data_IF_272118013359
#
_entry.id   IF_272118013359
#
_cell.length_a   1.000
_cell.length_b   1.000
_cell.length_c   1.000
_cell.angle_alpha   90.00
_cell.angle_beta   90.00
_cell.angle_gamma   90.00
#
_symmetry.space_group_name_H-M   'P 1'
#
loop_
_entity.id
_entity.type
_entity.pdbx_description
1 polymer ?
#
# COMPACT_ATOMS: atom_id res chain seq x y z
N UNK A 1 27.06 -9.64 12.16
CA UNK A 1 26.28 -9.92 13.22
C UNK A 1 25.69 -8.24 13.03
N UNK A 2 24.09 -7.64 13.18
CA UNK A 2 24.05 -6.75 12.87
C UNK A 2 22.51 -6.41 13.78
N UNK A 3 22.42 -5.04 14.10
CA UNK A 3 21.13 -5.01 15.26
C UNK A 3 20.71 -3.47 15.34
N UNK A 4 19.67 -3.45 15.91
CA UNK A 4 19.12 -2.16 15.68
C UNK A 4 17.86 -2.62 16.96
N UNK A 5 17.96 -0.78 17.65
CA UNK A 5 16.67 -0.78 18.33
C UNK A 5 16.21 0.24 18.04
N UNK A 6 14.31 0.94 18.61
CA UNK A 6 13.72 1.36 17.99
C UNK A 6 12.64 1.97 19.31
N UNK A 7 12.37 3.23 19.84
CA UNK A 7 10.92 2.92 20.36
C UNK A 7 9.96 3.14 20.03
N UNK A 8 9.01 2.42 20.16
CA UNK A 8 7.39 2.23 19.77
C UNK A 8 6.56 2.93 20.88
N UNK A 9 5.46 3.26 20.19
CA UNK A 9 4.87 4.08 21.06
C UNK A 9 3.12 2.95 21.76
N UNK A 10 3.86 2.26 22.01
CA UNK A 10 2.55 0.86 22.62
C UNK A 10 3.21 0.17 23.55
N UNK A 11 2.73 -0.64 24.55
CA UNK A 11 2.91 -1.59 25.51
C UNK A 11 3.70 -3.06 24.24
N UNK A 12 4.68 -3.57 25.17
CA UNK A 12 6.00 -5.06 24.88
C UNK A 12 4.42 -5.88 24.33
N UNK A 13 3.42 -5.91 25.09
CA UNK A 13 1.97 -6.76 24.81
C UNK A 13 1.21 -6.60 23.00
N UNK A 14 1.45 -5.37 23.10
CA UNK A 14 0.90 -4.74 21.74
C UNK A 14 1.83 -5.19 20.70
N UNK A 15 3.12 -4.76 20.81
CA UNK A 15 4.01 -4.80 20.34
C UNK A 15 4.12 -6.36 19.59
N UNK A 16 3.73 -7.40 20.52
CA UNK A 16 4.08 -8.73 20.60
C UNK A 16 2.68 -9.13 19.85
N UNK A 17 1.79 -9.09 19.82
CA UNK A 17 -0.06 -9.38 19.36
C UNK A 17 0.36 -8.64 17.84
N UNK A 18 0.78 -7.65 17.51
CA UNK A 18 1.06 -7.02 16.32
C UNK A 18 2.26 -7.90 14.80
N UNK A 19 2.97 -8.12 15.95
CA UNK A 19 4.19 -9.49 14.94
C UNK A 19 3.31 -11.20 15.38
N UNK A 20 2.52 -11.20 15.79
CA UNK A 20 1.69 -12.64 15.78
C UNK A 20 0.61 -12.47 15.39
N UNK A 21 -0.30 -11.50 15.19
CA UNK A 21 -1.27 -11.18 13.78
C UNK A 21 -0.66 -11.31 12.39
N UNK A 22 -2.10 -12.17 11.51
CA UNK A 22 -1.53 -12.37 10.32
C UNK A 22 -1.29 -10.71 9.35
N UNK A 23 -0.27 -11.19 8.63
CA UNK A 23 -0.04 -10.25 7.94
C UNK A 23 1.18 -9.20 8.14
N UNK A 24 1.75 -9.55 9.89
CA UNK A 24 2.92 -9.05 9.85
C UNK A 24 4.13 -9.44 9.05
N UNK A 25 4.15 -10.35 8.49
CA UNK A 25 4.94 -10.79 7.76
C UNK A 25 5.31 -10.17 6.51
N UNK A 26 4.18 -9.91 5.71
CA UNK A 26 3.59 -9.33 4.63
C UNK A 26 4.23 -7.81 5.04
N UNK A 27 3.72 -6.89 5.94
CA UNK A 27 4.48 -5.67 6.26
C UNK A 27 6.17 -5.01 6.37
N UNK A 28 6.36 -6.18 6.57
CA UNK A 28 8.08 -6.91 7.47
C UNK A 28 8.59 -7.37 5.82
N UNK A 29 7.70 -7.43 5.12
CA UNK A 29 8.95 -7.60 3.56
C UNK A 29 9.17 -6.54 3.20
N UNK A 30 10.26 -6.12 2.71
CA UNK A 30 10.64 -4.76 1.93
C UNK A 30 10.13 -5.07 0.66
N UNK A 31 9.92 -3.89 0.16
CA UNK A 31 8.86 -4.11 -1.38
C UNK A 31 10.47 -3.83 -2.17
N UNK A 32 11.54 -3.84 -2.27
CA UNK A 32 12.62 -3.60 -3.31
C UNK A 32 13.15 -5.36 -3.36
N UNK A 33 12.79 -6.28 -2.13
CA UNK A 33 12.97 -7.80 -2.08
C UNK A 33 11.57 -7.99 -2.32
N UNK A 34 11.30 -9.15 -3.70
CA UNK A 34 10.39 -9.64 -3.68
C UNK A 34 10.34 -10.98 -3.11
N UNK A 35 9.47 -11.02 -2.18
CA UNK A 35 9.20 -12.87 -1.34
C UNK A 35 8.15 -12.87 -0.88
N UNK A 36 8.34 -14.44 -1.49
CA UNK A 36 6.99 -15.19 -1.84
C UNK A 36 6.68 -16.19 -0.53
N UNK A 37 5.76 -16.03 0.04
CA UNK A 37 5.35 -16.98 1.47
C UNK A 37 4.55 -18.46 0.65
N UNK A 38 5.82 -19.39 0.98
CA UNK A 38 5.08 -20.25 0.02
C UNK A 38 4.44 -21.25 1.14
N UNK A 39 4.58 -20.89 2.27
CA UNK A 39 3.93 -21.67 3.47
C UNK A 39 4.02 -20.92 4.86
N UNK A 40 2.95 -21.09 5.74
CA UNK A 40 3.48 -20.43 6.95
C UNK A 40 2.48 -21.54 8.02
N UNK A 41 2.74 -22.21 8.96
CA UNK A 41 1.94 -22.07 10.60
C UNK A 41 0.97 -20.97 10.76
N UNK A 42 -0.42 -21.10 11.43
CA UNK A 42 -1.02 -19.80 11.61
C UNK A 42 -0.80 -19.16 12.89
N UNK A 43 -0.34 -20.01 13.93
CA UNK A 43 0.48 -19.48 14.52
C UNK A 43 1.83 -19.14 15.27
N UNK A 44 1.98 -17.55 15.72
CA UNK A 44 3.58 -17.71 16.03
C UNK A 44 3.71 -18.53 17.45
N UNK A 45 4.54 -19.56 17.51
CA UNK A 45 4.64 -20.38 18.50
C UNK A 45 5.82 -21.33 18.70
N UNK A 46 6.58 -21.87 19.37
CA UNK A 46 7.75 -22.61 18.95
C UNK A 46 7.52 -23.88 18.43
N UNK A 47 8.30 -23.97 17.29
CA UNK A 47 8.18 -25.11 16.06
C UNK A 47 7.43 -24.90 15.41
N UNK A 48 6.93 -23.61 15.11
CA UNK A 48 5.82 -22.95 14.20
C UNK A 48 7.29 -22.43 12.90
N UNK A 49 6.81 -22.52 11.72
CA UNK A 49 7.77 -22.44 10.27
C UNK A 49 7.13 -21.87 9.52
N UNK A 50 7.85 -20.97 9.08
CA UNK A 50 7.83 -20.60 7.47
C UNK A 50 8.46 -20.73 6.42
N UNK A 51 8.11 -20.91 5.27
CA UNK A 51 8.59 -21.31 4.03
C UNK A 51 8.90 -20.01 3.28
N UNK A 52 9.72 -19.73 2.78
CA UNK A 52 9.65 -18.33 1.96
C UNK A 52 10.74 -18.73 0.84
N UNK A 53 10.23 -18.01 -0.44
CA UNK A 53 10.88 -17.77 -1.50
C UNK A 53 11.36 -16.19 -2.21
N UNK A 54 12.92 -15.97 -2.31
CA UNK A 54 13.00 -14.76 -2.96
C UNK A 54 14.04 -14.38 -3.70
N UNK A 55 14.37 -14.02 -4.47
CA UNK A 55 14.54 -13.63 -6.02
C UNK A 55 16.27 -13.31 -5.35
N UNK A 56 17.42 -13.05 -6.09
CA UNK A 56 18.56 -12.76 -5.67
C UNK A 56 19.38 -12.98 -6.62
N UNK A 57 19.07 -11.63 -7.81
CA UNK A 57 19.62 -11.84 -9.02
C UNK A 57 18.83 -12.78 -10.10
N UNK A 58 19.55 -13.89 -10.55
CA UNK A 58 18.59 -14.92 -11.42
C UNK A 58 18.72 -16.00 -10.54
N UNK A 59 18.74 -15.60 -9.01
CA UNK A 59 18.69 -16.95 -8.15
C UNK A 59 17.62 -17.05 -7.31
N UNK A 60 16.71 -18.07 -7.52
CA UNK A 60 15.32 -18.25 -6.75
C UNK A 60 16.16 -19.17 -5.51
N UNK A 61 16.27 -18.46 -3.82
CA UNK A 61 16.75 -19.01 -2.64
C UNK A 61 15.16 -19.54 -1.40
N UNK A 62 14.88 -20.40 -1.64
CA UNK A 62 14.11 -21.24 -0.81
C UNK A 62 14.89 -21.09 0.57
N UNK A 63 14.10 -20.37 1.56
CA UNK A 63 14.52 -20.46 3.13
C UNK A 63 13.01 -20.83 3.78
N UNK A 64 13.85 -21.63 4.95
CA UNK A 64 12.25 -22.19 5.82
C UNK A 64 13.58 -21.95 7.21
N UNK A 65 12.77 -20.90 8.05
CA UNK A 65 12.49 -20.82 9.26
C UNK A 65 11.43 -21.05 10.16
N UNK A 66 12.16 -21.43 11.36
CA UNK A 66 11.43 -22.06 12.70
C UNK A 66 11.26 -21.50 14.08
N UNK A 67 10.13 -20.38 14.22
CA UNK A 67 9.78 -20.08 15.43
C UNK A 67 10.46 -20.97 17.12
N UNK A 68 11.43 -19.99 17.70
CA UNK A 68 12.04 -20.35 19.01
C UNK A 68 11.85 -19.34 19.83
N UNK A 69 11.91 -20.19 21.24
CA UNK A 69 12.11 -18.98 22.30
C UNK A 69 10.89 -17.79 22.28
N UNK A 70 9.83 -18.40 21.97
CA UNK A 70 8.62 -17.49 22.13
C UNK A 70 8.12 -17.31 22.95
N UNK A 71 8.05 -16.14 23.89
CA UNK A 71 7.73 -15.52 24.99
C UNK A 71 6.98 -14.35 24.77
N UNK A 72 5.06 -14.62 25.45
CA UNK A 72 4.64 -13.46 25.04
C UNK A 72 4.35 -12.21 25.79
N UNK A 73 4.47 -11.26 24.85
CA UNK A 73 4.59 -9.55 25.72
C UNK A 73 6.94 -9.71 25.50
N UNK A 74 7.55 -10.48 25.10
CA UNK A 74 9.08 -10.28 25.52
C UNK A 74 9.73 -10.61 24.40
N UNK A 75 9.40 -11.23 23.20
CA UNK A 75 9.72 -11.60 21.92
C UNK A 75 9.72 -12.98 21.35
N UNK A 76 10.28 -13.26 20.50
CA UNK A 76 10.76 -14.53 19.75
C UNK A 76 11.55 -14.66 19.17
N UNK A 77 12.63 -15.88 18.42
CA UNK A 77 13.54 -16.05 17.65
C UNK A 77 13.00 -16.80 16.39
N UNK A 78 14.15 -16.48 15.27
CA UNK A 78 13.68 -17.13 14.36
C UNK A 78 15.10 -17.70 13.87
N UNK A 79 14.72 -19.06 13.52
CA UNK A 79 16.21 -20.35 13.56
C UNK A 79 16.14 -20.51 11.81
N UNK A 80 17.36 -20.47 11.23
CA UNK A 80 16.80 -21.10 9.75
C UNK A 80 17.13 -22.66 9.83
N UNK A 81 16.10 -22.97 9.60
CA UNK A 81 16.03 -24.66 9.32
C UNK A 81 16.61 -25.06 8.49
N UNK A 82 16.48 -24.66 6.85
CA UNK A 82 17.17 -24.41 5.68
C UNK A 82 17.12 -23.08 5.09
N UNK A 83 18.50 -22.83 3.77
CA UNK A 83 18.63 -21.52 3.41
C UNK A 83 19.53 -21.57 3.10
N UNK A 84 20.18 -19.95 3.19
CA UNK A 84 21.53 -19.85 2.03
C UNK A 84 22.83 -19.30 3.02
N UNK A 85 22.50 -19.77 4.22
CA UNK A 85 23.66 -19.02 5.56
C UNK A 85 23.99 -20.40 6.10
N UNK A 86 25.35 -20.56 6.48
CA UNK A 86 25.52 -21.93 7.31
C UNK A 86 25.06 -21.81 8.75
N UNK A 87 24.75 -20.33 9.09
CA UNK A 87 23.74 -20.34 10.72
C UNK A 87 23.31 -19.04 10.15
N UNK A 88 22.07 -19.06 11.01
CA UNK A 88 20.90 -17.74 11.15
C UNK A 88 20.50 -17.76 12.20
N UNK A 89 20.39 -16.72 13.32
CA UNK A 89 19.43 -16.49 13.97
C UNK A 89 19.11 -14.92 14.25
N UNK A 90 17.79 -14.70 14.21
CA UNK A 90 17.39 -13.44 14.54
C UNK A 90 16.34 -13.07 15.55
N UNK A 91 16.42 -12.71 16.38
CA UNK A 91 16.54 -12.33 17.60
C UNK A 91 15.07 -11.34 17.84
N UNK A 92 14.18 -11.07 17.91
CA UNK A 92 12.98 -10.24 18.55
C UNK A 92 12.93 -9.88 19.81
N UNK A 93 13.02 -8.64 20.43
CA UNK A 93 13.24 -8.21 22.17
C UNK A 93 12.39 -7.37 22.10
N UNK A 94 11.11 -7.51 23.02
CA UNK A 94 10.55 -5.86 23.12
C UNK A 94 10.48 -6.08 24.48
N UNK A 95 11.37 -5.23 24.60
CA UNK A 95 11.85 -4.54 26.13
C UNK A 95 10.96 -3.43 27.16
N UNK A 96 10.53 -3.29 27.91
CA UNK A 96 9.82 -2.52 28.39
C UNK A 96 10.24 -0.97 28.59
N UNK A 97 9.78 0.01 28.31
CA UNK A 97 10.13 0.96 28.31
C UNK A 97 9.64 1.83 29.94
N UNK A 98 10.38 2.80 30.62
CA UNK A 98 10.25 3.47 32.19
C UNK A 98 8.42 4.30 32.03
N UNK A 99 8.12 4.54 30.31
CA UNK A 99 7.14 5.01 30.70
C UNK A 99 5.33 3.78 29.49
N UNK A 100 5.88 2.59 29.87
CA UNK A 100 4.81 1.62 29.37
C UNK A 100 5.40 1.20 28.38
N UNK A 101 5.69 2.27 27.21
CA UNK A 101 5.92 1.86 26.01
C UNK A 101 7.37 0.74 25.63
N UNK A 102 7.27 0.63 24.32
CA UNK A 102 8.00 -0.36 23.94
C UNK A 102 9.90 -0.11 23.35
N UNK A 103 10.57 -0.53 23.61
CA UNK A 103 12.04 -0.82 22.53
C UNK A 103 12.02 -2.13 22.26
N UNK A 104 11.25 -2.29 20.73
CA UNK A 104 12.04 -3.11 20.00
C UNK A 104 13.39 -3.10 19.68
N UNK A 105 14.18 -4.53 19.99
CA UNK A 105 15.36 -4.75 19.65
C UNK A 105 15.28 -5.71 18.81
N UNK A 106 15.96 -5.58 17.99
CA UNK A 106 16.06 -6.79 17.35
C UNK A 106 17.39 -7.21 16.76
N UNK A 107 18.20 -8.05 16.40
CA UNK A 107 19.26 -8.65 16.84
C UNK A 107 20.14 -10.34 15.58
N UNK A 108 20.17 -9.84 14.36
CA UNK A 108 20.82 -10.88 13.41
C UNK A 108 21.97 -11.35 13.55
N UNK A 109 21.87 -12.34 14.00
CA UNK A 109 23.37 -13.12 13.54
C UNK A 109 23.47 -14.19 12.48
N UNK A 110 24.15 -14.10 11.93
CA UNK A 110 24.44 -15.31 10.71
C UNK A 110 25.95 -15.35 10.16
N UNK A 111 25.91 -16.70 9.68
CA UNK A 111 27.22 -17.11 9.44
C UNK A 111 26.94 -17.19 7.63
N UNK A 112 28.15 -17.15 6.89
CA UNK A 112 28.18 -17.37 5.27
C UNK A 112 28.87 -18.21 4.93
N UNK A 113 28.40 -18.73 4.09
CA UNK A 113 29.23 -19.99 3.45
C UNK A 113 30.76 -19.52 3.15
N UNK A 114 31.50 -20.57 3.14
CA UNK A 114 32.65 -20.17 2.74
C UNK A 114 32.86 -19.14 1.35
N UNK A 115 32.46 -19.80 0.32
CA UNK A 115 32.51 -19.28 -0.98
C UNK A 115 31.89 -17.44 -0.55
N UNK A 116 31.36 -17.17 0.46
CA UNK A 116 30.83 -15.66 0.08
C UNK A 116 31.09 -14.77 1.37
N UNK A 117 32.86 -15.37 1.61
CA UNK A 117 32.98 -14.43 3.00
C UNK A 117 33.86 -13.13 2.30
N UNK A 118 33.99 -12.90 1.14
CA UNK A 118 34.01 -11.48 0.45
C UNK A 118 32.84 -10.77 0.16
N UNK A 119 32.08 -11.06 0.07
CA UNK A 119 30.56 -10.45 0.57
C UNK A 119 30.07 -10.09 1.76
N UNK A 120 31.01 -10.55 2.66
CA UNK A 120 30.55 -9.64 4.15
C UNK A 120 29.91 -8.48 4.68
N UNK A 121 30.12 -7.54 3.90
CA UNK A 121 30.06 -6.41 4.07
C UNK A 121 28.75 -5.73 3.21
N UNK A 122 28.49 -6.21 2.07
CA UNK A 122 27.70 -6.06 1.00
C UNK A 122 26.37 -7.05 2.26
N UNK A 123 26.50 -7.77 2.81
CA UNK A 123 25.40 -8.74 3.29
C UNK A 123 24.98 -8.07 4.47
N UNK A 124 26.24 -7.47 5.53
CA UNK A 124 25.88 -6.48 6.19
C UNK A 124 24.69 -5.63 6.03
N UNK A 125 25.34 -4.78 5.03
CA UNK A 125 25.06 -3.27 4.42
C UNK A 125 23.41 -4.06 3.95
N UNK A 126 22.60 -4.76 3.34
CA UNK A 126 21.36 -4.98 3.12
C UNK A 126 20.69 -5.89 4.05
N UNK A 127 20.74 -6.32 5.40
CA UNK A 127 20.53 -6.74 6.66
C UNK A 127 20.33 -5.05 7.45
N UNK A 128 21.69 -4.20 7.57
CA UNK A 128 20.67 -3.39 8.03
C UNK A 128 20.08 -2.44 7.32
N UNK A 129 19.87 -2.87 5.95
CA UNK A 129 18.53 -1.83 5.48
C UNK A 129 17.35 -2.62 5.06
N UNK A 130 17.11 -3.76 5.54
CA UNK A 130 16.40 -4.75 5.76
C UNK A 130 15.77 -4.08 7.34
N UNK A 131 16.52 -4.17 8.09
CA UNK A 131 16.39 -3.81 9.70
C UNK A 131 15.86 -2.57 9.78
N UNK A 132 16.24 -1.77 9.15
CA UNK A 132 15.38 -0.07 8.99
C UNK A 132 14.46 -0.10 8.71
N UNK A 133 14.04 -0.61 7.64
CA UNK A 133 12.54 -1.00 7.12
C UNK A 133 11.63 -1.33 8.04
N UNK A 134 12.13 -2.54 8.61
CA UNK A 134 11.02 -3.49 9.28
C UNK A 134 10.55 -2.51 10.09
N UNK A 135 11.68 -1.85 11.45
CA UNK A 135 11.50 -0.92 12.49
C UNK A 135 10.89 0.18 12.05
N UNK A 136 10.74 1.11 10.95
CA UNK A 136 10.37 1.92 10.62
C UNK A 136 8.50 1.94 10.04
N UNK A 137 8.69 0.59 9.74
CA UNK A 137 6.94 0.20 9.07
C UNK A 137 6.45 -0.17 10.44
N UNK A 138 7.13 -1.21 11.71
CA UNK A 138 6.74 -1.63 12.52
C UNK A 138 6.23 -0.32 13.53
N UNK A 139 6.80 0.61 13.58
CA UNK A 139 6.94 1.92 14.06
C UNK A 139 5.61 2.67 13.61
N UNK A 140 5.57 2.85 12.56
CA UNK A 140 4.80 3.44 11.91
C UNK A 140 3.19 3.15 11.99
N UNK A 141 3.00 1.59 11.57
CA UNK A 141 1.81 0.71 11.74
C UNK A 141 1.30 0.74 13.13
N UNK A 142 2.04 0.84 14.75
CA UNK A 142 1.70 0.92 15.52
C UNK A 142 1.02 1.84 16.37
N UNK A 143 2.21 3.46 15.22
CA UNK A 143 1.33 4.72 15.83
C UNK A 143 0.42 5.02 15.20
N UNK A 144 0.47 4.47 14.00
CA UNK A 144 -1.14 4.44 13.73
C UNK A 144 -2.65 3.88 13.92
N UNK A 145 -2.33 2.66 14.52
CA UNK A 145 -3.07 1.97 14.85
C UNK A 145 -3.42 2.34 16.43
N UNK A 146 -2.62 3.06 17.02
CA UNK A 146 -2.62 3.66 18.41
C UNK A 146 -3.53 4.94 18.16
N UNK A 147 -3.34 5.20 17.46
CA UNK A 147 -4.52 6.70 16.96
C UNK A 147 -5.51 6.49 16.70
N UNK A 148 -5.92 5.32 16.34
CA UNK A 148 -7.08 4.51 16.19
C UNK A 148 -8.72 4.76 17.02
N UNK A 149 -9.53 6.08 16.74
CA UNK A 149 -10.74 6.43 17.56
C UNK A 149 -11.76 5.70 17.96
N UNK A 150 -11.73 4.08 17.03
CA UNK A 150 -13.03 3.06 17.29
C UNK A 150 -12.32 1.80 17.47
N UNK A 151 -13.96 1.17 17.56
CA UNK A 151 -13.42 -0.35 17.84
C UNK A 151 -12.81 -1.20 16.56
N UNK A 152 -12.17 -2.28 16.70
CA UNK A 152 -11.74 -2.94 15.91
C UNK A 152 -13.09 -3.53 15.12
N UNK A 153 -13.11 -2.95 13.38
CA UNK A 153 -13.84 -3.28 12.55
C UNK A 153 -13.50 -5.04 11.61
N UNK A 154 -14.91 -5.54 11.29
CA UNK A 154 -14.97 -6.68 10.24
C UNK A 154 -15.01 -6.16 9.06
N UNK A 155 -14.27 -6.31 8.68
CA UNK A 155 -13.97 -4.99 6.97
C UNK A 155 -13.89 -6.34 6.20
N UNK A 156 -15.31 -6.06 5.10
CA UNK A 156 -15.00 -6.73 3.60
C UNK A 156 -14.25 -6.34 2.61
N UNK A 157 -12.95 -6.63 1.80
CA UNK A 157 -12.84 -6.06 0.94
C UNK A 157 -12.12 -6.35 -0.71
N UNK A 158 -12.94 -5.48 -1.40
CA UNK A 158 -13.06 -5.93 -3.10
C UNK A 158 -11.72 -5.69 -3.52
N UNK A 159 -11.14 -6.38 -4.29
CA UNK A 159 -10.06 -6.11 -5.50
C UNK A 159 -9.00 -6.63 -4.28
N UNK A 160 -8.99 -7.39 -3.22
CA UNK A 160 -8.24 -8.09 -2.19
C UNK A 160 -6.49 -8.15 -3.25
N UNK A 161 -6.78 -8.96 -3.88
CA UNK A 161 -5.19 -9.80 -5.17
C UNK A 161 -5.04 -8.83 -5.18
N UNK A 162 -5.33 -7.47 -5.96
CA UNK A 162 -4.58 -6.63 -6.54
C UNK A 162 -3.72 -5.51 -5.74
N UNK A 163 -2.85 -5.10 -6.53
CA UNK A 163 -1.85 -4.07 -5.91
C UNK A 163 -1.96 -3.55 -4.31
N UNK A 164 -3.40 -2.73 -4.89
CA UNK A 164 -3.62 -2.11 -3.13
C UNK A 164 -3.91 -2.93 -2.39
N UNK A 165 -5.13 -3.89 -2.65
CA UNK A 165 -5.23 -5.28 -1.79
C UNK A 165 -4.28 -5.55 -1.38
N UNK A 166 -3.23 -6.14 -2.05
CA UNK A 166 -2.56 -6.70 -0.98
C UNK A 166 -1.71 -6.37 -0.01
N UNK A 167 -1.65 -4.88 -0.11
CA UNK A 167 -0.50 -4.33 0.32
C UNK A 167 -1.88 -3.98 1.92
N UNK A 168 -2.98 -3.46 1.91
CA UNK A 168 -4.09 -2.82 2.75
C UNK A 168 -4.51 -4.04 3.66
N UNK A 169 -4.50 -5.50 3.56
CA UNK A 169 -5.25 -6.41 4.00
C UNK A 169 -4.08 -6.71 5.03
N UNK A 170 -2.78 -6.58 4.80
CA UNK A 170 -1.65 -6.92 6.28
C UNK A 170 -2.25 -5.79 6.69
N UNK A 171 -1.81 -4.92 6.82
CA UNK A 171 -1.96 -3.73 7.84
C UNK A 171 -3.38 -3.70 8.10
N UNK A 172 -4.69 -4.30 7.92
CA UNK A 172 -5.77 -4.00 8.80
C UNK A 172 -5.64 -5.45 9.41
N UNK A 173 -5.20 -6.39 9.09
CA UNK A 173 -4.81 -7.68 10.22
C UNK A 173 -4.14 -7.07 11.28
N UNK A 174 -3.02 -6.79 10.90
CA UNK A 174 -1.81 -6.37 11.64
C UNK A 174 -2.40 -5.31 12.88
N UNK A 175 -3.23 -4.51 12.66
CA UNK A 175 -4.50 -3.41 13.13
C UNK A 175 -5.15 -4.08 13.76
N UNK A 176 -5.77 -5.58 13.99
CA UNK A 176 -6.64 -6.09 14.53
C UNK A 176 -7.87 -6.72 14.44
N UNK A 177 -8.17 -5.47 12.83
CA UNK A 177 -8.99 -5.73 11.83
C UNK A 177 -9.57 -7.30 11.94
N UNK A 178 -10.87 -7.81 11.53
CA UNK A 178 -11.01 -9.18 10.73
C UNK A 178 -11.23 -8.25 9.27
N UNK A 179 -10.92 -9.66 8.65
CA UNK A 179 -10.43 -9.26 7.13
C UNK A 179 -11.51 -10.27 6.57
N UNK A 180 -12.16 -10.02 6.00
CA UNK A 180 -12.64 -10.71 4.81
C UNK A 180 -12.19 -10.44 3.31
N UNK A 181 -12.61 -11.03 2.60
CA UNK A 181 -12.05 -11.35 0.79
C UNK A 181 -13.51 -11.11 0.12
N UNK A 182 -13.75 -9.99 -0.55
CA UNK A 182 -15.03 -9.88 -1.75
C UNK A 182 -13.88 -10.53 -3.24
N UNK A 183 -14.23 -11.94 -3.48
CA UNK A 183 -13.84 -12.61 -4.23
C UNK A 183 -15.01 -12.85 -5.94
N UNK A 184 -14.20 -13.10 -7.20
CA UNK A 184 -15.06 -13.81 -8.42
C UNK A 184 -14.84 -15.25 -8.35
N UNK A 185 -14.48 -15.74 -8.10
CA UNK A 185 -14.04 -17.36 -7.90
C UNK A 185 -15.23 -17.52 -6.29
N UNK A 186 -15.17 -19.42 -6.87
CA UNK A 186 -16.12 -20.06 -5.30
C UNK A 186 -14.96 -19.27 -4.12
N UNK A 187 -15.81 -19.50 -3.18
CA UNK A 187 -14.65 -18.62 -2.11
C UNK A 187 -14.64 -19.78 -1.16
N UNK A 188 -13.41 -19.54 -0.86
CA UNK A 188 -12.82 -20.58 0.55
C UNK A 188 -13.03 -19.92 1.70
N UNK A 189 -12.09 -20.38 2.88
CA UNK A 189 -12.16 -19.71 4.03
C UNK A 189 -11.72 -17.93 4.14
N UNK A 190 -12.75 -17.46 5.03
CA UNK A 190 -11.97 -16.43 4.85
C UNK A 190 -12.77 -14.69 3.72
N UNK A 191 -13.43 -15.73 2.51
CA UNK A 191 -13.91 -15.19 1.44
C UNK A 191 -15.70 -15.03 1.59
N UNK A 192 -16.18 -14.21 0.45
CA UNK A 192 -17.25 -14.18 0.27
C UNK A 192 -17.10 -13.65 -1.26
N UNK A 193 -17.84 -14.50 -1.96
CA UNK A 193 -18.01 -14.76 -3.48
C UNK A 193 -18.83 -13.31 -3.55
N UNK A 194 -18.77 -12.87 -5.00
CA UNK A 194 -19.56 -11.61 -5.55
C UNK A 194 -19.33 -11.78 -7.36
N UNK A 195 -20.31 -10.89 -7.89
CA UNK A 195 -19.92 -10.94 -9.02
C UNK A 195 -20.57 -9.82 -9.27
N UNK A 196 -19.43 -8.50 -9.85
CA UNK A 196 -19.11 -7.61 -9.98
C UNK A 196 -20.26 -6.97 -11.71
N UNK A 197 -20.71 -7.58 -12.65
CA UNK A 197 -21.03 -7.62 -13.85
C UNK A 197 -22.30 -8.23 -14.28
N UNK A 198 -22.28 -9.30 -12.75
CA UNK A 198 -24.03 -9.79 -13.38
C UNK A 198 -25.02 -9.72 -11.80
N UNK A 199 -25.04 -10.72 -10.94
CA UNK A 199 -25.82 -10.60 -9.76
C UNK A 199 -25.51 -9.77 -8.81
N UNK A 200 -24.38 -9.43 -8.87
CA UNK A 200 -24.01 -8.64 -7.31
C UNK A 200 -23.50 -9.58 -6.55
N UNK A 201 -23.75 -8.87 -5.46
CA UNK A 201 -23.29 -9.65 -3.89
C UNK A 201 -24.91 -9.49 -3.16
N UNK A 202 -25.16 -10.77 -2.80
CA UNK A 202 -26.08 -11.25 -1.76
C UNK A 202 -26.07 -10.62 -0.56
N UNK A 203 -27.09 -9.36 0.23
CA UNK A 203 -27.00 -8.67 0.98
C UNK A 203 -26.16 -9.65 2.73
N UNK A 204 -27.23 -10.71 2.43
CA UNK A 204 -26.88 -11.52 3.60
C UNK A 204 -25.73 -12.59 3.89
N UNK A 205 -24.86 -12.32 3.07
CA UNK A 205 -23.53 -12.29 3.05
C UNK A 205 -22.60 -11.13 3.86
N UNK A 206 -23.03 -9.87 3.95
CA UNK A 206 -22.77 -9.00 4.62
C UNK A 206 -23.00 -9.31 6.30
N UNK A 207 -23.44 -10.09 6.83
CA UNK A 207 -23.76 -10.16 7.82
C UNK A 207 -22.80 -10.24 8.66
N UNK A 208 -22.80 -9.61 9.79
CA UNK A 208 -21.45 -9.17 10.72
C UNK A 208 -20.37 -8.21 10.00
N UNK A 209 -20.25 -7.85 9.07
CA UNK A 209 -19.54 -6.97 8.47
C UNK A 209 -19.86 -5.24 8.33
N UNK A 210 -18.93 -4.86 9.30
CA UNK A 210 -19.35 -3.33 9.69
C UNK A 210 -18.94 -2.32 8.52
N UNK A 211 -17.83 -2.39 7.78
CA UNK A 211 -17.64 -2.39 6.67
C UNK A 211 -17.25 -2.70 5.13
N UNK A 212 -17.23 -1.93 4.27
CA UNK A 212 -16.16 -2.34 2.72
C UNK A 212 -15.58 -1.30 2.27
N UNK A 213 -14.27 -2.07 2.31
CA UNK A 213 -13.45 -1.00 1.58
C UNK A 213 -13.33 -1.57 -0.18
N UNK A 214 -13.86 -0.71 -0.92
CA UNK A 214 -14.16 -1.06 -2.57
C UNK A 214 -12.91 -0.76 -3.11
N UNK A 215 -11.89 -1.52 -3.24
CA UNK A 215 -11.03 -1.46 -4.87
C UNK A 215 -11.10 -2.28 -5.80
N UNK A 216 -11.96 -2.58 -5.80
CA UNK A 216 -12.00 -3.54 -7.45
C UNK A 216 -12.32 -2.45 -8.48
N UNK A 217 -11.45 -2.55 -9.98
CA UNK A 217 -11.60 -2.17 -11.25
C UNK A 217 -10.92 -2.27 -11.71
N UNK A 218 -11.41 -2.14 -13.16
CA UNK A 218 -10.34 -2.68 -14.43
C UNK A 218 -9.60 -1.67 -14.59
N UNK A 219 -8.13 -2.41 -15.36
CA UNK A 219 -7.07 -1.10 -14.68
C UNK A 219 -7.76 -0.56 -16.00
N UNK A 220 -6.82 1.01 -15.52
CA UNK A 220 -6.84 1.89 -16.88
C UNK A 220 -5.72 1.97 -17.58
N UNK A 221 -4.81 1.75 -17.09
CA UNK A 221 -2.93 1.54 -17.82
C UNK A 221 -3.21 1.19 -19.47
N UNK A 222 -2.77 1.84 -20.32
CA UNK A 222 -2.23 1.22 -21.69
C UNK A 222 -2.67 1.98 -22.62
N UNK A 223 -3.30 1.99 -24.06
CA UNK A 223 -3.66 2.74 -25.09
C UNK A 223 -5.41 2.43 -24.97
N UNK A 224 -6.34 3.29 -24.84
CA UNK A 224 -7.50 3.11 -24.70
C UNK A 224 -7.91 3.58 -26.20
N UNK A 225 -8.48 1.76 -26.57
CA UNK A 225 -9.66 1.43 -27.45
C UNK A 225 -10.89 1.72 -26.66
N UNK A 226 -11.86 1.95 -28.00
CA UNK A 226 -13.46 1.96 -27.72
C UNK A 226 -13.67 0.70 -26.41
N UNK A 227 -13.15 -0.61 -26.65
CA UNK A 227 -13.78 -1.44 -26.25
C UNK A 227 -13.22 -1.22 -24.46
N UNK A 228 -11.95 -1.13 -24.18
CA UNK A 228 -11.20 -0.68 -22.68
C UNK A 228 -11.75 0.00 -22.27
N UNK A 229 -12.29 1.21 -22.95
CA UNK A 229 -13.19 3.01 -22.39
C UNK A 229 -14.04 2.02 -21.53
N UNK A 230 -15.07 1.48 -22.55
CA UNK A 230 -15.89 0.81 -22.07
C UNK A 230 -16.19 -0.28 -20.55
N UNK A 231 -14.70 -0.79 -20.64
CA UNK A 231 -14.99 -1.82 -19.29
C UNK A 231 -14.20 -1.31 -18.25
N UNK A 232 -13.39 -0.18 -18.71
CA UNK A 232 -13.12 0.41 -17.34
C UNK A 232 -14.12 1.38 -17.02
N UNK A 233 -15.33 2.05 -17.48
CA UNK A 233 -16.36 2.54 -16.90
C UNK A 233 -17.11 1.71 -16.22
N UNK A 234 -17.29 0.74 -16.79
CA UNK A 234 -18.07 0.08 -16.61
C UNK A 234 -18.66 -1.00 -15.51
N UNK A 235 -16.78 -1.53 -15.35
CA UNK A 235 -16.00 -2.30 -14.03
C UNK A 235 -16.45 -1.21 -12.87
N UNK A 236 -16.14 -0.41 -13.47
CA UNK A 236 -16.35 0.67 -11.74
C UNK A 236 -17.87 1.38 -11.80
N UNK A 237 -18.28 2.11 -12.81
CA UNK A 237 -20.17 1.74 -12.60
C UNK A 237 -20.98 0.71 -11.95
N UNK A 238 -20.96 -0.18 -12.84
CA UNK A 238 -21.52 -1.34 -12.45
C UNK A 238 -21.28 -2.14 -11.11
N UNK A 239 -19.93 -2.77 -10.74
CA UNK A 239 -19.86 -3.21 -9.79
C UNK A 239 -19.74 -2.43 -8.44
N UNK A 240 -19.72 -1.11 -9.00
CA UNK A 240 -19.46 -0.15 -7.22
C UNK A 240 -21.30 -0.25 -7.13
N UNK A 241 -22.41 -0.01 -7.74
CA UNK A 241 -23.79 0.13 -8.15
C UNK A 241 -24.33 -1.22 -7.31
N UNK A 242 -24.11 -2.16 -7.78
CA UNK A 242 -24.42 -3.48 -7.14
C UNK A 242 -23.89 -3.49 -5.61
N UNK A 243 -22.68 -3.53 -5.77
CA UNK A 243 -22.15 -3.36 -4.21
C UNK A 243 -22.78 -2.40 -3.08
N UNK A 244 -23.34 -1.00 -3.78
CA UNK A 244 -23.98 -0.33 -2.78
C UNK A 244 -25.20 -0.53 -2.39
N UNK A 245 -26.13 -1.00 -3.76
CA UNK A 245 -27.19 -1.95 -3.44
C UNK A 245 -27.27 -2.60 -2.59
N UNK A 246 -26.23 -3.89 -2.16
CA UNK A 246 -26.38 -5.21 -1.37
C UNK A 246 -26.33 -4.29 0.23
N UNK A 247 -25.37 -3.32 -0.08
CA UNK A 247 -24.74 -2.30 1.49
C UNK A 247 -26.07 -1.78 1.91
N UNK A 248 -26.85 -0.93 1.13
CA UNK A 248 -28.11 -0.40 1.31
C UNK A 248 -29.11 -1.69 2.11
N UNK A 249 -28.96 -2.59 1.76
CA UNK A 249 -29.64 -3.76 2.04
C UNK A 249 -29.45 -4.74 3.52
N UNK A 250 -27.99 -4.68 3.68
CA UNK A 250 -27.59 -5.03 4.78
C UNK A 250 -27.96 -4.40 6.25
N UNK A 251 -28.06 -5.29 6.74
CA UNK A 251 -28.70 -5.08 8.37
C UNK A 251 -27.13 -4.53 8.97
N UNK A 252 -26.40 -4.73 8.90
CA UNK A 252 -24.97 -4.72 9.71
C UNK A 252 -23.65 -3.55 9.07
N UNK A 253 -23.96 -3.87 7.87
CA UNK A 253 -22.59 -2.94 7.04
C UNK A 253 -23.14 -1.46 7.19
N UNK A 254 -22.71 -0.76 7.89
CA UNK A 254 -22.61 1.29 7.84
C UNK A 254 -21.76 1.75 7.42
N UNK A 255 -20.53 0.99 6.71
CA UNK A 255 -19.95 2.15 6.44
C UNK A 255 -19.21 1.68 4.92
N UNK A 256 -18.95 2.82 4.08
CA UNK A 256 -18.27 2.18 2.65
C UNK A 256 -16.94 3.40 2.78
N UNK A 257 -15.97 2.22 2.18
CA UNK A 257 -14.68 3.37 2.21
C UNK A 257 -14.24 3.12 0.57
N UNK A 258 -14.80 3.84 -0.21
CA UNK A 258 -14.48 3.22 -1.82
C UNK A 258 -13.53 4.06 -2.27
N UNK A 259 -12.46 3.09 -2.92
CA UNK A 259 -11.44 3.89 -4.34
C UNK A 259 -11.98 4.90 -5.37
N UNK A 260 -11.58 5.91 -5.54
CA UNK A 260 -11.82 6.55 -6.40
C UNK A 260 -10.43 7.62 -7.13
N UNK A 261 -10.23 8.14 -7.81
CA UNK A 261 -8.55 8.86 -8.73
C UNK A 261 -9.03 10.34 -8.41
N UNK A 262 -8.09 11.44 -8.44
CA UNK A 262 -7.64 12.15 -8.44
C UNK A 262 -7.95 12.90 -10.44
N UNK A 263 -7.77 12.05 -11.06
CA UNK A 263 -8.30 11.96 -12.53
C UNK A 263 -9.84 12.61 -12.66
N UNK A 264 -10.55 12.68 -11.67
CA UNK A 264 -12.11 13.37 -12.09
C UNK A 264 -11.35 15.19 -12.33
N UNK A 265 -10.60 15.64 -11.79
CA UNK A 265 -9.95 17.45 -11.75
C UNK A 265 -9.83 16.79 -13.43
N UNK A 266 -9.20 16.43 -14.00
CA UNK A 266 -8.73 16.05 -15.62
C UNK A 266 -7.11 17.23 -15.88
N UNK A 267 -7.01 18.11 -16.59
CA UNK A 267 -5.49 18.99 -16.82
C UNK A 267 -6.37 20.29 -16.20
N UNK A 268 -5.60 21.13 -15.22
CA UNK A 268 -5.96 22.34 -14.34
C UNK A 268 -4.69 23.26 -14.21
N UNK A 269 -4.13 22.80 -15.61
CA UNK A 269 -2.38 23.89 -15.42
C UNK A 269 -2.06 24.19 -13.60
N UNK A 270 -2.06 25.36 -13.48
CA UNK A 270 -1.10 25.71 -12.22
C UNK A 270 -2.06 25.70 -11.09
N UNK A 271 -3.41 25.20 -11.06
CA UNK A 271 -4.45 25.30 -10.16
C UNK A 271 -4.33 24.32 -9.11
N UNK A 272 -4.55 25.07 -7.88
CA UNK A 272 -4.36 24.28 -6.28
C UNK A 272 -5.77 23.69 -6.16
N UNK A 273 -5.96 22.53 -6.42
CA UNK A 273 -7.13 21.67 -6.65
C UNK A 273 -7.56 20.96 -5.08
N UNK A 274 -8.83 21.05 -4.38
CA UNK A 274 -8.80 20.59 -3.27
C UNK A 274 -10.29 19.71 -3.60
N UNK A 275 -11.04 18.97 -2.59
CA UNK A 275 -12.40 18.23 -2.59
C UNK A 275 -13.46 19.13 -2.81
N UNK A 276 -13.31 20.53 -3.27
CA UNK A 276 -14.25 20.92 -3.61
C UNK A 276 -14.34 21.33 -4.73
N UNK A 277 -13.05 21.29 -5.61
CA UNK A 277 -12.39 21.78 -6.99
C UNK A 277 -13.90 20.76 -7.40
N UNK A 278 -14.19 21.34 -9.16
CA UNK A 278 -15.17 20.56 -9.92
C UNK A 278 -14.66 20.03 -10.68
N UNK A 279 -15.38 18.57 -11.27
CA UNK A 279 -14.70 17.75 -11.95
C UNK A 279 -14.04 18.56 -13.13
N UNK A 280 -12.96 17.92 -14.33
CA UNK A 280 -12.81 18.39 -15.66
C UNK A 280 -13.76 17.90 -16.81
N UNK A 281 -13.50 18.13 -17.83
CA UNK A 281 -13.27 17.30 -19.25
C UNK A 281 -12.24 16.22 -19.47
N UNK A 282 -13.06 15.06 -20.21
CA UNK A 282 -12.45 14.03 -20.88
C UNK A 282 -12.50 12.92 -20.02
N UNK A 283 -11.94 11.57 -20.86
CA UNK A 283 -12.09 10.53 -20.15
C UNK A 283 -12.30 10.25 -18.60
N UNK A 284 -11.17 10.42 -17.98
CA UNK A 284 -11.13 10.05 -16.85
C UNK A 284 -12.09 10.96 -15.75
N UNK A 285 -12.41 12.53 -15.84
CA UNK A 285 -13.75 12.76 -15.36
C UNK A 285 -14.83 12.30 -15.23
N UNK A 286 -15.66 11.80 -16.53
CA UNK A 286 -16.45 10.57 -16.80
C UNK A 286 -16.45 9.90 -16.15
N UNK A 287 -15.56 9.16 -16.09
CA UNK A 287 -15.30 7.82 -15.23
C UNK A 287 -15.71 7.49 -13.88
N UNK A 288 -14.86 8.82 -13.36
CA UNK A 288 -14.98 9.00 -12.00
C UNK A 288 -16.23 9.75 -11.51
N UNK A 289 -16.42 10.49 -12.26
CA UNK A 289 -17.73 11.05 -12.05
C UNK A 289 -19.16 9.62 -11.52
N UNK A 290 -18.88 8.93 -12.85
CA UNK A 290 -19.67 8.17 -12.93
C UNK A 290 -19.42 6.83 -11.69
N UNK A 291 -17.96 6.83 -11.41
CA UNK A 291 -17.93 5.91 -9.99
C UNK A 291 -17.96 6.19 -8.72
N UNK A 292 -17.95 7.54 -8.70
CA UNK A 292 -18.32 8.02 -7.16
C UNK A 292 -19.91 8.33 -7.00
N UNK A 293 -20.82 8.70 -8.67
CA UNK A 293 -22.26 8.23 -8.27
C UNK A 293 -22.91 6.84 -8.03
N UNK A 294 -22.00 6.35 -8.71
CA UNK A 294 -22.61 4.75 -8.35
C UNK A 294 -22.68 3.98 -6.56
N UNK A 295 -21.97 4.83 -5.82
CA UNK A 295 -22.41 4.80 -3.99
C UNK A 295 -23.44 5.41 -3.48
N UNK A 296 -24.14 5.80 -4.37
CA UNK A 296 -25.57 7.00 -3.93
C UNK A 296 -26.36 5.89 -3.33
N UNK A 297 -26.50 4.49 -3.48
CA UNK A 297 -27.39 4.01 -2.82
C UNK A 297 -27.56 3.31 -1.63
N UNK A 298 -25.98 3.29 -1.53
CA UNK A 298 -25.38 3.04 0.23
C UNK A 298 -25.33 4.09 1.02
N UNK A 299 -25.21 5.43 0.22
CA UNK A 299 -25.60 6.40 1.19
C UNK A 299 -26.77 7.19 1.57
N UNK A 300 -27.85 6.71 0.74
CA UNK A 300 -29.45 6.96 0.64
C UNK A 300 -29.82 6.32 1.73
N UNK A 301 -29.54 5.19 2.03
CA UNK A 301 -29.55 4.02 3.30
C UNK A 301 -29.27 4.08 4.33
N UNK A 302 -28.33 5.48 4.40
CA UNK A 302 -27.65 6.01 6.06
C UNK A 302 -26.49 5.23 6.02
N UNK A 303 -25.71 4.58 5.09
CA UNK A 303 -24.14 4.29 5.13
C UNK A 303 -23.20 5.32 5.30
N UNK A 304 -22.47 5.64 6.63
CA UNK A 304 -21.53 6.39 5.67
C UNK A 304 -20.66 6.00 4.90
N UNK A 305 -20.49 6.77 3.62
CA UNK A 305 -19.99 6.48 2.66
C UNK A 305 -18.43 7.88 2.41
N UNK A 306 -17.27 6.81 2.09
CA UNK A 306 -16.39 8.31 2.11
C UNK A 306 -15.54 7.50 0.22
N UNK A 307 -15.13 8.68 -0.24
CA UNK A 307 -14.17 8.41 -1.87
C UNK A 307 -12.84 8.64 -1.65
N UNK A 308 -11.88 7.78 -1.91
CA UNK A 308 -10.45 8.48 -1.25
C UNK A 308 -10.03 8.94 -3.20
N UNK A 309 -10.38 10.04 -3.45
CA UNK A 309 -9.36 10.65 -4.82
C UNK A 309 -7.94 10.17 -4.63
N UNK A 310 -7.64 9.00 -5.12
CA UNK A 310 -6.36 8.65 -4.89
C UNK A 310 -5.22 9.31 -6.03
N UNK A 311 -4.45 9.91 -5.63
CA UNK A 311 -2.92 10.38 -6.37
C UNK A 311 -2.39 9.24 -7.15
N UNK A 312 -0.91 9.65 -7.33
CA UNK A 312 -0.13 9.07 -7.96
C UNK A 312 0.73 8.06 -7.37
N UNK A 313 0.05 6.96 -6.56
CA UNK A 313 0.72 5.93 -5.36
C UNK A 313 1.74 5.50 -6.00
N UNK A 314 2.57 5.58 -5.07
CA UNK A 314 4.78 5.26 -5.20
C UNK A 314 4.86 3.86 -4.47
N UNK A 315 5.12 2.42 -4.94
CA UNK A 315 5.17 1.31 -4.53
C UNK A 315 6.22 0.81 -5.72
N UNK A 316 7.58 0.05 -5.61
CA UNK A 316 7.97 -0.95 -6.16
C UNK A 316 7.12 -1.26 -7.15
N UNK A 317 6.04 -2.49 -6.56
CA UNK A 317 5.63 -3.47 -7.19
C UNK A 317 4.33 -3.24 -8.24
N UNK A 318 3.56 -2.02 -7.89
CA UNK A 318 2.63 -1.48 -8.60
C UNK A 318 2.41 -0.08 -9.13
N UNK A 319 1.62 0.43 -9.52
CA UNK A 319 1.26 1.79 -10.04
C UNK A 319 2.84 2.45 -11.29
N UNK A 320 2.54 4.05 -11.06
CA UNK A 320 3.58 4.54 -11.93
C UNK A 320 4.96 4.32 -11.85
N UNK A 321 5.38 4.09 -10.43
CA UNK A 321 6.83 3.99 -10.16
C UNK A 321 7.45 2.89 -10.72
N UNK A 322 6.72 1.76 -10.48
CA UNK A 322 7.17 0.41 -10.91
C UNK A 322 7.46 0.56 -12.01
N UNK A 323 6.35 1.52 -13.12
CA UNK A 323 7.14 1.45 -14.61
C UNK A 323 8.16 2.20 -14.93
N UNK A 324 8.67 2.90 -13.98
CA UNK A 324 9.54 4.20 -13.90
C UNK A 324 10.69 3.45 -13.81
N UNK A 325 10.88 2.59 -12.44
CA UNK A 325 11.91 1.75 -12.04
C UNK A 325 12.90 1.22 -13.24
N UNK A 326 12.79 0.39 -14.09
CA UNK A 326 13.44 -0.47 -14.88
C UNK A 326 14.59 0.73 -15.53
N UNK A 327 13.59 1.70 -16.31
CA UNK A 327 14.49 2.78 -16.99
C UNK A 327 15.45 3.83 -16.46
N UNK A 328 14.90 3.85 -15.34
CA UNK A 328 15.76 5.00 -14.39
C UNK A 328 17.19 3.88 -14.03
N UNK A 329 16.74 2.90 -13.51
CA UNK A 329 18.09 1.73 -12.66
C UNK A 329 19.17 1.76 -14.35
N UNK A 330 18.73 1.39 -15.41
CA UNK A 330 19.66 1.73 -16.54
C UNK A 330 20.26 2.89 -16.94
N UNK A 331 19.65 3.80 -16.54
CA UNK A 331 20.41 5.29 -16.35
C UNK A 331 19.72 5.90 -17.53
N UNK A 332 18.77 5.72 -18.12
CA UNK A 332 18.10 6.76 -19.50
C UNK A 332 16.62 7.01 -19.06
N UNK A 333 16.16 7.15 -18.03
CA UNK A 333 15.02 7.61 -17.40
C UNK A 333 15.10 9.43 -17.18
N UNK A 334 14.16 9.81 -17.66
CA UNK A 334 14.15 11.47 -17.12
C UNK A 334 12.29 11.93 -17.04
N UNK A 335 12.45 13.53 -17.35
CA UNK A 335 11.21 13.99 -17.54
C UNK A 335 10.35 13.65 -18.58
N UNK A 336 9.10 13.51 -18.35
CA UNK A 336 7.99 13.17 -19.71
C UNK A 336 7.77 14.56 -20.25
N UNK A 337 7.66 14.64 -21.26
CA UNK A 337 7.18 15.90 -22.51
C UNK A 337 8.25 16.87 -21.61
N UNK A 338 7.67 17.91 -21.51
CA UNK A 338 8.19 19.12 -21.30
C UNK A 338 8.73 19.39 -19.70
N UNK A 339 8.02 18.40 -18.68
CA UNK A 339 8.71 17.88 -17.26
C UNK A 339 7.62 19.01 -16.41
N UNK A 340 6.65 20.09 -17.21
CA UNK A 340 6.07 21.17 -16.05
C UNK A 340 5.08 20.60 -15.95
N UNK A 341 4.06 19.64 -15.94
CA UNK A 341 2.84 18.98 -15.11
C UNK A 341 3.07 18.83 -13.80
N UNK A 342 1.99 19.18 -13.21
CA UNK A 342 2.25 18.81 -11.66
C UNK A 342 1.26 17.48 -11.48
N UNK A 343 2.78 16.68 -10.27
CA UNK A 343 2.31 14.96 -10.22
C UNK A 343 1.66 15.38 -8.97
N UNK A 344 0.80 14.94 -8.33
CA UNK A 344 -0.26 14.57 -6.75
C UNK A 344 0.61 13.47 -6.50
N UNK A 345 1.31 12.56 -5.91
CA UNK A 345 1.74 11.30 -5.55
C UNK A 345 1.23 11.29 -3.99
N UNK A 346 1.13 9.69 -3.54
CA UNK A 346 1.29 9.42 -2.15
C UNK A 346 2.43 8.22 -1.97
N UNK A 347 2.54 8.12 -0.87
CA UNK A 347 3.45 6.72 -0.29
C UNK A 347 2.40 6.04 -0.26
N UNK A 348 2.70 4.79 0.11
CA UNK A 348 2.13 3.42 -0.27
C UNK A 348 1.78 3.41 1.43
N UNK A 349 2.51 3.72 2.19
CA UNK A 349 2.15 3.79 3.86
C UNK A 349 1.04 4.73 4.39
N UNK A 350 1.32 5.82 3.12
CA UNK A 350 0.05 7.31 3.66
C UNK A 350 -0.80 6.59 2.76
N UNK A 351 -1.09 6.23 2.21
CA UNK A 351 -2.03 5.76 1.10
C UNK A 351 -2.77 4.70 1.86
N UNK A 352 -2.43 3.50 2.65
CA UNK A 352 -2.83 2.63 3.65
C UNK A 352 -3.38 3.27 4.68
N UNK A 353 -2.44 4.19 5.39
CA UNK A 353 -3.11 5.33 6.14
C UNK A 353 -4.13 5.78 6.64
N UNK A 354 -4.33 6.32 4.87
CA UNK A 354 -5.57 6.83 4.40
C UNK A 354 -6.86 6.62 4.76
N UNK A 355 -6.59 5.06 3.91
CA UNK A 355 -7.91 3.98 3.86
C UNK A 355 -8.10 3.10 5.62
N UNK A 356 -7.28 3.76 6.17
CA UNK A 356 -6.87 3.19 7.96
C UNK A 356 -8.02 3.99 8.84
N UNK A 357 -7.45 5.42 8.44
CA UNK A 357 -8.37 6.83 8.70
C UNK A 357 -9.33 7.08 8.53
N UNK A 358 -9.90 6.95 6.93
CA UNK A 358 -11.03 6.88 6.98
C UNK A 358 -12.24 5.50 7.06
N UNK A 359 -11.99 4.43 8.33
CA UNK A 359 -12.33 3.38 8.40
C UNK A 359 -12.40 3.60 10.11
N UNK A 360 -11.19 4.41 10.80
CA UNK A 360 -11.32 4.49 12.17
C UNK A 360 -11.63 6.20 12.59
N UNK A 361 -11.85 6.81 11.91
CA UNK A 361 -12.09 8.19 12.21
C UNK A 361 -13.71 8.55 11.51
N UNK A 362 -14.83 8.19 11.87
CA UNK A 362 -16.30 8.85 12.39
C UNK A 362 -16.71 10.34 11.40
N UNK A 363 -15.66 11.32 11.99
CA UNK A 363 -15.56 12.50 11.33
C UNK A 363 -15.29 12.17 9.60
N UNK A 364 -14.78 11.53 9.35
CA UNK A 364 -14.17 11.03 7.91
C UNK A 364 -15.52 11.00 6.97
N UNK A 365 -15.76 11.96 5.89
CA UNK A 365 -16.91 11.71 5.26
C UNK A 365 -16.95 12.71 3.92
N UNK A 366 -17.19 11.75 2.82
CA UNK A 366 -18.09 12.34 1.20
C UNK A 366 -16.39 12.23 0.46
N UNK A 367 -16.23 13.38 -0.24
CA UNK A 367 -14.63 12.91 -0.77
C UNK A 367 -12.99 13.39 -0.14
N UNK A 368 -12.43 12.75 -0.59
CA UNK A 368 -10.98 12.42 0.27
C UNK A 368 -9.84 12.91 -0.78
N UNK A 369 -9.25 13.72 -0.52
CA UNK A 369 -8.24 13.24 -1.46
C UNK A 369 -6.56 12.68 -1.08
N UNK A 370 -6.44 11.31 -1.72
CA UNK A 370 -5.67 10.92 -0.51
C UNK A 370 -4.57 10.64 -1.25
N UNK A 371 -3.48 12.25 -1.39
CA UNK A 371 -2.62 12.77 -2.26
C UNK A 371 -1.49 13.55 -0.30
N UNK A 372 0.04 13.23 -1.22
CA UNK A 372 0.86 13.86 -0.24
C UNK A 372 0.83 15.37 -0.48
N UNK A 373 0.83 16.39 0.77
CA UNK A 373 0.73 17.85 1.08
C UNK A 373 1.93 18.15 0.22
N UNK A 374 3.03 17.61 -0.65
CA UNK A 374 3.79 18.67 -1.15
C UNK A 374 3.95 17.70 -2.74
N UNK A 375 2.89 18.32 -3.88
CA UNK A 375 3.09 17.93 -5.55
C UNK A 375 4.31 18.61 -5.66
N UNK A 376 5.06 17.54 -6.47
CA UNK A 376 5.77 17.96 -7.25
C UNK A 376 5.75 18.66 -8.93
N UNK A 377 6.69 19.12 -9.57
CA UNK A 377 6.74 18.66 -11.24
C UNK A 377 7.34 17.74 -11.61
N UNK A 378 6.94 16.87 -12.58
CA UNK A 378 7.62 15.92 -13.06
C UNK A 378 9.03 16.04 -13.41
N UNK A 379 9.41 17.19 -14.01
CA UNK A 379 11.19 16.82 -14.21
C UNK A 379 11.39 17.01 -12.53
N UNK A 380 11.37 17.49 -11.61
CA UNK A 380 11.49 17.80 -9.83
C UNK A 380 11.39 15.99 -9.57
N UNK A 381 10.75 15.36 -10.33
CA UNK A 381 9.94 14.35 -9.72
C UNK A 381 11.30 12.93 -10.51
N UNK A 382 11.57 13.26 -11.39
CA UNK A 382 12.11 12.56 -12.42
C UNK A 382 13.71 12.74 -11.69
N UNK A 383 13.92 13.64 -11.31
CA UNK A 383 15.17 14.53 -10.85
C UNK A 383 15.73 13.42 -9.50
N UNK A 384 14.54 13.37 -8.49
CA UNK A 384 14.38 13.23 -7.48
C UNK A 384 14.17 11.48 -7.38
N UNK A 385 13.76 11.33 -8.16
CA UNK A 385 13.87 9.67 -8.42
C UNK A 385 15.55 9.22 -8.87
N UNK A 386 16.17 9.76 -9.90
CA UNK A 386 17.35 9.50 -10.24
C UNK A 386 18.38 9.67 -9.01
N UNK A 387 18.53 10.81 -8.20
CA UNK A 387 19.22 11.15 -6.75
C UNK A 387 19.27 9.99 -5.95
N UNK A 388 17.63 9.49 -6.08
CA UNK A 388 17.44 8.15 -4.86
C UNK A 388 18.00 7.17 -5.30
N UNK A 389 18.26 6.52 -6.38
CA UNK A 389 18.76 5.52 -7.12
C UNK A 389 20.32 5.40 -7.41
N UNK A 390 20.80 6.66 -7.37
CA UNK A 390 21.97 7.06 -7.59
C UNK A 390 22.14 6.81 -9.44
N UNK A 391 21.67 7.49 -9.68
CA UNK A 391 21.49 7.13 -11.29
C UNK A 391 21.05 8.49 -12.10
N UNK A 392 21.93 8.88 -13.14
CA UNK A 392 21.10 10.32 -14.11
C UNK A 392 19.90 10.46 -14.53
N UNK A 393 19.00 10.99 -14.70
CA UNK A 393 17.32 11.52 -15.50
C UNK A 393 17.71 12.13 -15.58
N UNK A 394 18.56 12.24 -17.30
CA UNK A 394 19.03 13.26 -17.88
C UNK A 394 17.95 13.12 -19.54
N UNK A 395 17.79 11.81 -19.94
CA UNK A 395 16.86 10.91 -21.18
C UNK A 395 15.49 11.36 -20.91
N UNK A 396 14.92 12.64 -22.15
CA UNK A 396 13.56 13.26 -21.51
C UNK A 396 12.92 12.11 -22.62
N UNK A 397 11.64 12.07 -22.56
CA UNK A 397 10.53 11.43 -23.35
C UNK A 397 9.68 12.69 -23.92
N UNK A 398 9.71 12.73 -25.31
CA UNK A 398 8.98 13.33 -25.88
C UNK A 398 7.64 12.85 -26.16
N UNK A 399 6.64 14.36 -25.62
CA UNK A 399 5.38 13.94 -25.90
C UNK A 399 4.60 13.39 -27.15
N UNK A 400 5.37 13.31 -27.84
CA UNK A 400 4.71 13.07 -29.27
C UNK A 400 4.98 11.36 -28.48
N UNK A 401 5.90 10.76 -28.65
CA UNK A 401 6.06 9.03 -28.13
C UNK A 401 5.47 8.78 -27.33
N UNK A 402 5.10 9.87 -26.10
CA UNK A 402 3.91 9.16 -24.99
C UNK A 402 2.67 8.92 -26.08
N UNK A 403 2.37 9.72 -27.09
CA UNK A 403 0.57 10.07 -27.67
C UNK A 403 1.17 8.87 -28.63
N UNK A 404 2.22 8.62 -29.63
CA UNK A 404 1.88 7.33 -30.54
C UNK A 404 1.56 6.26 -29.72
N UNK A 405 2.60 5.99 -28.04
CA UNK A 405 2.39 4.31 -27.30
C UNK A 405 0.97 4.71 -26.77
N UNK A 406 0.55 5.81 -26.35
CA UNK A 406 -0.16 5.46 -25.02
C UNK A 406 -1.53 6.01 -25.47
N UNK A 407 -1.91 7.09 -26.94
CA UNK A 407 -2.77 7.65 -27.17
C UNK A 407 -3.44 8.51 -26.20
N UNK A 408 -4.64 8.63 -26.43
CA UNK A 408 -5.50 9.78 -25.26
C UNK A 408 -5.07 9.42 -23.59
N UNK A 409 -4.80 8.76 -23.47
CA UNK A 409 -3.81 7.73 -22.42
C UNK A 409 -2.71 9.09 -22.20
N UNK A 410 -2.02 9.45 -22.62
CA UNK A 410 -1.12 10.05 -22.31
C UNK A 410 -1.29 11.55 -22.28
N UNK A 411 -2.70 12.54 -22.94
CA UNK A 411 -2.76 13.44 -22.39
C UNK A 411 -3.72 13.47 -20.98
N UNK A 412 -4.50 12.77 -20.91
CA UNK A 412 -5.07 13.13 -19.68
C UNK A 412 -4.78 12.34 -18.46
N UNK A 413 -3.75 11.02 -18.36
CA UNK A 413 -2.77 11.03 -16.97
C UNK A 413 -1.36 10.84 -17.05
N UNK A 414 -0.83 11.23 -18.46
CA UNK A 414 1.28 10.68 -18.53
C UNK A 414 1.28 12.78 -18.54
N UNK A 415 0.70 13.28 -19.11
CA UNK A 415 0.93 15.18 -19.25
C UNK A 415 0.20 15.70 -18.50
N UNK A 416 -1.04 15.41 -18.06
CA UNK A 416 -1.63 16.27 -17.49
C UNK A 416 -1.22 16.92 -16.45
N UNK A 417 -1.88 18.11 -15.71
CA UNK A 417 -1.36 18.91 -15.01
C UNK A 417 -2.32 18.97 -13.52
N UNK A 418 -1.57 18.16 -12.26
CA UNK A 418 -2.78 18.14 -11.91
C UNK A 418 -2.52 18.24 -10.41
N UNK A 419 -1.85 19.86 -9.59
CA UNK A 419 -2.10 19.89 -8.75
C UNK A 419 -2.87 20.08 -7.29
N UNK A 420 -3.15 18.97 -6.45
CA UNK A 420 -3.97 18.45 -5.97
C UNK A 420 -3.50 18.69 -4.27
N UNK A 421 -4.16 19.23 -3.40
CA UNK A 421 -3.92 19.06 -1.82
C UNK A 421 -4.68 18.23 -0.88
N UNK A 422 -4.56 17.60 0.03
CA UNK A 422 -5.12 16.86 0.92
C UNK A 422 -5.87 17.29 1.81
N UNK A 423 -6.93 18.70 1.41
CA UNK A 423 -7.44 19.16 2.46
C UNK A 423 -7.80 18.43 3.77
N UNK A 424 -8.95 17.36 2.92
CA UNK A 424 -9.93 16.88 4.10
C UNK A 424 -8.96 15.70 5.24
N UNK A 425 -7.82 14.91 4.20
CA UNK A 425 -6.61 14.67 5.44
C UNK A 425 -6.57 15.78 6.37
N UNK A 426 -5.94 16.48 6.16
CA UNK A 426 -5.20 17.86 7.00
C UNK A 426 -6.22 18.49 7.70
N UNK A 427 -7.47 18.81 7.18
CA UNK A 427 -8.59 19.05 8.90
C UNK A 427 -8.87 17.92 9.22
N UNK A 428 -8.99 16.85 9.28
CA UNK A 428 -9.31 15.58 10.05
C UNK A 428 -8.45 15.18 10.86
N UNK A 429 -6.69 15.79 10.68
CA UNK A 429 -5.65 15.49 11.54
C UNK A 429 -4.84 13.89 11.31
N UNK A 430 -5.22 13.43 10.06
CA UNK A 430 -4.09 12.77 9.35
C UNK A 430 -2.49 13.52 9.16
N UNK A 431 -1.78 12.65 9.94
CA UNK A 431 -0.05 13.01 9.74
C UNK A 431 0.05 12.20 8.63
N UNK A 432 1.25 12.35 7.51
CA UNK A 432 1.77 11.69 6.73
C UNK A 432 2.98 11.42 7.59
N UNK A 433 3.56 10.16 6.98
CA UNK A 433 4.47 9.03 7.24
C UNK A 433 5.83 10.19 6.91
N UNK A 434 5.51 9.93 4.91
CA UNK A 434 6.63 10.90 4.45
C UNK A 434 5.93 11.80 3.85
N UNK A 435 6.24 12.88 4.26
CA UNK A 435 5.17 13.97 3.52
C UNK A 435 6.02 14.95 2.02
N UNK A 436 7.11 14.22 2.16
CA UNK A 436 8.16 14.67 0.86
C UNK A 436 8.32 13.62 0.39
N UNK A 437 8.21 13.84 -1.10
CA UNK A 437 8.80 13.08 -1.98
C UNK A 437 10.10 12.03 -1.93
N UNK A 438 10.99 12.51 -1.41
CA UNK A 438 12.50 12.30 -0.68
C UNK A 438 12.46 10.63 -0.05
N UNK A 439 12.24 11.13 0.69
CA UNK A 439 11.27 10.39 2.09
C UNK A 439 10.79 9.52 1.90
N UNK A 440 9.57 9.43 1.19
CA UNK A 440 8.78 8.53 1.06
C UNK A 440 9.49 7.21 -0.36
N UNK A 441 10.66 7.72 -1.49
CA UNK A 441 10.82 7.16 -2.47
C UNK A 441 12.26 6.69 -1.88
N UNK A 442 12.90 6.83 -0.97
CA UNK A 442 13.94 6.20 0.34
C UNK A 442 13.12 5.28 1.16
N UNK A 443 11.96 5.29 1.31
CA UNK A 443 11.52 4.37 2.12
C UNK A 443 11.23 3.02 1.69
N UNK A 444 10.61 3.30 0.29
CA UNK A 444 9.69 2.23 -0.82
C UNK A 444 11.07 1.63 -1.50
N UNK A 445 12.37 2.21 -1.42
CA UNK A 445 13.30 1.70 -2.38
C UNK A 445 14.48 1.17 -1.20
N UNK A 446 14.06 1.41 0.00
CA UNK A 446 15.19 1.13 0.97
C UNK A 446 16.29 1.51 0.92
N UNK A 447 16.40 2.65 0.42
CA UNK A 447 17.74 3.77 0.36
C UNK A 447 17.61 4.96 0.97
N UNK A 448 17.66 5.13 2.13
CA UNK A 448 17.97 5.96 2.90
C UNK A 448 19.65 7.18 2.91
N UNK A 449 20.00 7.82 2.43
CA UNK A 449 20.42 9.06 2.78
C UNK A 449 21.70 8.52 3.57
N UNK A 450 22.71 7.86 3.24
CA UNK A 450 23.90 7.82 4.26
C UNK A 450 24.05 8.96 5.05
N UNK A 451 23.96 8.71 6.01
CA UNK A 451 24.24 9.47 7.27
C UNK A 451 25.47 9.90 7.06
#
# INVERSE_FOLDING_TARGET
MVERRTPLPVSPEETFAWHARPGALERLSPPWLPIEILARDSALSNGSRVRLRFRVGPLDIAWTAEHQEVEPGAGFSDFQVSGPFDRWVHRHRFEPAPDGTTILHDRIICELPLGIRLGRKRVSRELNRLLRYRHATTLGDLALHAKARGPRLHVAVTGASGFMGSLLLPLLSTGGHRVTRLVRHAPGEGEIQWDPAGSGLDPAALRGVDAVVHLAGENIAGRWTAARKRAVLESRRTGTRLLAEAIARSADTRLLVSASAIGLYGERGEAILTEASPAGRGFLPEVVSAWEAATAPAKAAGARVVKLRIGLPLHPAGGVLQRMLLPFRLGVGGRLGNGRQWMSWIGADDLLGAFHHALSNAEVRGVVNAVAPNPVRNDEFARELGRVLGRPALVPVPAVALRALFGQMADEAILASTRVAPAELSRSGYEFRHPTLGAALEHVLGRTAAA
#
